data_IF_008171341127
#
_entry.id   IF_008171341127
#
_cell.length_a   1.000
_cell.length_b   1.000
_cell.length_c   1.000
_cell.angle_alpha   90.00
_cell.angle_beta   90.00
_cell.angle_gamma   90.00
#
_symmetry.space_group_name_H-M   'P 1'
#
loop_
_entity.id
_entity.type
_entity.pdbx_description
1 polymer ?
#
# COMPACT_ATOMS: atom_id res chain seq x y z
N UNK A 1 -21.49 14.52 6.36
CA UNK A 1 -19.90 15.27 6.33
C UNK A 1 -19.47 15.33 5.02
N UNK A 2 -18.91 17.04 4.79
CA UNK A 2 -18.29 17.32 3.96
C UNK A 2 -16.66 17.27 4.14
N UNK A 3 -16.18 16.67 3.46
CA UNK A 3 -14.91 15.94 3.82
C UNK A 3 -13.70 16.91 2.44
N UNK A 4 -12.43 17.56 2.47
CA UNK A 4 -11.54 18.52 1.74
C UNK A 4 -10.60 17.21 2.16
N UNK A 5 -10.31 16.36 0.60
CA UNK A 5 -8.96 15.51 0.46
C UNK A 5 -7.81 15.97 -0.27
N UNK A 6 -6.61 16.48 0.89
CA UNK A 6 -5.49 16.87 -0.24
C UNK A 6 -4.29 16.08 -0.50
N UNK A 7 -4.24 15.91 -1.95
CA UNK A 7 -3.23 15.09 -2.37
C UNK A 7 -2.54 15.77 -3.30
N UNK A 8 -0.78 16.14 -2.55
CA UNK A 8 -0.04 16.63 -2.95
C UNK A 8 1.03 15.61 -3.93
N UNK A 9 0.41 14.78 -4.00
CA UNK A 9 1.52 13.65 -5.07
C UNK A 9 1.03 13.64 -6.48
N UNK A 10 1.93 13.16 -7.23
CA UNK A 10 1.83 13.60 -9.00
C UNK A 10 1.69 12.14 -9.53
N UNK A 11 2.23 11.19 -9.24
CA UNK A 11 2.33 9.54 -9.36
C UNK A 11 1.12 8.66 -9.12
N UNK A 12 0.96 7.41 -9.55
CA UNK A 12 -0.09 7.07 -9.07
C UNK A 12 0.10 5.67 -8.70
N UNK A 13 0.14 5.37 -6.95
CA UNK A 13 1.21 4.08 -6.33
C UNK A 13 -0.52 3.45 -5.11
N UNK A 14 0.56 2.82 -4.38
CA UNK A 14 -0.64 2.11 -3.21
C UNK A 14 -1.60 3.26 -2.51
N UNK A 15 -0.55 4.18 -1.92
CA UNK A 15 -1.06 5.36 -1.25
C UNK A 15 -2.59 6.24 -2.14
N UNK A 16 -2.08 6.63 -3.37
CA UNK A 16 -2.99 6.75 -4.16
C UNK A 16 -4.65 5.79 -4.33
N UNK A 17 -4.30 4.12 -4.29
CA UNK A 17 -5.31 3.25 -4.52
C UNK A 17 -5.92 3.26 -3.22
N UNK A 18 -5.09 3.70 -2.11
CA UNK A 18 -5.99 3.59 -0.74
C UNK A 18 -6.71 5.24 -0.50
N UNK A 19 -6.13 5.87 -0.89
CA UNK A 19 -7.44 7.20 -1.14
C UNK A 19 -8.37 6.78 -2.09
N UNK A 20 -8.39 6.19 -2.84
CA UNK A 20 -9.12 6.02 -4.17
C UNK A 20 -10.12 4.77 -2.79
N UNK A 21 -9.60 3.96 -3.00
CA UNK A 21 -10.72 3.09 -2.00
C UNK A 21 -11.33 3.87 -0.21
N UNK A 22 -10.74 4.70 -0.08
CA UNK A 22 -11.55 5.53 0.82
C UNK A 22 -12.49 6.35 0.84
N UNK A 23 -12.71 7.05 -0.07
CA UNK A 23 -13.21 7.89 -1.10
C UNK A 23 -14.11 7.50 -1.77
N UNK A 24 -14.30 6.06 -1.90
CA UNK A 24 -15.71 5.29 -2.79
C UNK A 24 -16.36 4.78 -1.51
N UNK A 25 -15.50 4.78 -0.59
CA UNK A 25 -16.28 3.97 0.58
C UNK A 25 -17.26 5.56 1.47
N UNK A 26 -16.71 6.75 1.55
CA UNK A 26 -17.43 7.72 1.95
C UNK A 26 -18.76 8.31 1.04
N UNK A 27 -17.88 8.23 -0.24
CA UNK A 27 -19.50 8.40 -1.72
C UNK A 27 -20.29 7.39 -1.16
N UNK A 28 -20.00 6.24 -1.25
CA UNK A 28 -21.76 5.09 -0.84
C UNK A 28 -22.29 5.23 0.27
N UNK A 29 -21.04 6.21 1.06
CA UNK A 29 -21.90 6.34 2.62
C UNK A 29 -22.45 8.13 3.24
N UNK A 30 -22.59 8.72 1.55
CA UNK A 30 -23.35 9.75 0.84
C UNK A 30 -22.82 11.06 1.49
N UNK A 31 -21.49 10.99 1.46
CA UNK A 31 -20.73 12.35 2.20
C UNK A 31 -20.25 13.23 1.19
N UNK A 32 -20.55 14.52 1.48
CA UNK A 32 -20.06 15.15 0.28
C UNK A 32 -18.21 15.61 0.60
N UNK A 33 -17.68 15.33 -0.99
CA UNK A 33 -16.56 15.20 -1.04
C UNK A 33 -16.00 16.36 -2.05
N UNK A 34 -14.91 16.64 -1.68
CA UNK A 34 -13.97 17.78 -2.48
C UNK A 34 -12.51 17.46 -2.46
N UNK A 35 -11.53 17.15 -3.56
CA UNK A 35 -9.96 17.48 -3.71
C UNK A 35 -9.53 18.63 -3.87
N UNK A 36 -8.42 18.41 -3.34
CA UNK A 36 -7.32 19.26 -3.81
C UNK A 36 -6.00 18.70 -4.18
N UNK A 37 -5.75 18.74 -5.98
CA UNK A 37 -4.74 18.20 -6.70
C UNK A 37 -3.59 18.80 -7.15
N UNK A 38 -2.62 17.95 -7.06
CA UNK A 38 -1.38 18.73 -7.92
C UNK A 38 -2.05 18.56 -9.25
N UNK A 39 -2.15 19.60 -9.96
CA UNK A 39 -2.34 19.94 -11.65
C UNK A 39 -1.84 18.57 -12.63
N UNK A 40 -0.86 17.88 -11.92
CA UNK A 40 0.21 17.05 -12.40
C UNK A 40 -0.29 15.54 -11.74
N UNK A 41 -1.13 15.68 -10.82
CA UNK A 41 -1.50 14.21 -10.51
C UNK A 41 -2.65 13.50 -11.35
N UNK A 42 -2.24 11.98 -11.48
CA UNK A 42 -2.61 11.10 -12.47
C UNK A 42 -3.70 10.70 -11.84
N UNK A 43 -4.12 10.66 -10.23
CA UNK A 43 -4.88 10.94 -9.06
C UNK A 43 -6.51 11.56 -10.20
N UNK A 44 -6.04 12.79 -10.73
CA UNK A 44 -7.02 13.49 -11.73
C UNK A 44 -8.19 12.46 -12.34
N UNK A 45 -7.90 11.36 -12.79
CA UNK A 45 -8.87 10.65 -13.71
C UNK A 45 -9.52 10.28 -12.80
N UNK A 46 -8.88 9.84 -12.10
CA UNK A 46 -10.21 8.92 -10.55
C UNK A 46 -11.13 10.02 -10.07
N UNK A 47 -11.05 11.73 -9.87
CA UNK A 47 -12.08 12.36 -9.58
C UNK A 47 -12.68 12.16 -10.48
N UNK A 48 -12.21 12.45 -11.65
CA UNK A 48 -13.01 12.69 -12.79
C UNK A 48 -14.51 11.93 -12.72
N UNK A 49 -13.43 10.84 -12.65
CA UNK A 49 -14.67 9.16 -13.00
C UNK A 49 -15.43 9.00 -11.57
N UNK A 50 -15.21 9.69 -9.95
CA UNK A 50 -16.06 9.33 -9.51
C UNK A 50 -16.87 10.92 -9.44
N UNK A 51 -16.89 11.60 -10.17
CA UNK A 51 -17.74 12.74 -10.05
C UNK A 51 -17.41 13.60 -9.03
N UNK A 52 -16.48 13.46 -8.38
CA UNK A 52 -15.87 14.07 -7.40
C UNK A 52 -15.19 15.84 -7.28
N UNK A 53 -15.95 17.44 -7.16
CA UNK A 53 -15.57 18.21 -7.47
C UNK A 53 -14.21 18.21 -6.68
N UNK A 54 -13.14 18.65 -7.87
CA UNK A 54 -12.04 18.83 -7.35
C UNK A 54 -10.94 20.32 -7.85
N UNK A 55 -9.75 20.82 -7.28
CA UNK A 55 -9.39 22.11 -7.38
C UNK A 55 -7.91 22.15 -7.78
N UNK A 56 -7.28 22.97 -8.71
CA UNK A 56 -5.93 22.05 -8.73
C UNK A 56 -5.26 23.38 -7.78
N UNK A 57 -3.94 23.00 -7.45
CA UNK A 57 -2.94 23.23 -6.57
C UNK A 57 -1.69 23.05 -6.31
N UNK A 58 -0.85 23.95 -7.38
CA UNK A 58 0.78 23.37 -7.85
C UNK A 58 1.40 23.43 -6.04
N UNK A 59 2.35 22.44 -5.98
CA UNK A 59 3.10 22.23 -4.90
C UNK A 59 4.46 22.20 -5.64
N UNK A 60 4.96 23.20 -5.05
CA UNK A 60 6.77 23.60 -5.36
C UNK A 60 7.59 22.92 -4.64
N UNK A 61 7.05 22.34 -3.45
CA UNK A 61 8.23 21.55 -2.29
C UNK A 61 7.47 21.36 -1.12
N UNK A 62 7.72 20.91 -0.12
CA UNK A 62 7.36 19.96 1.18
C UNK A 62 7.11 21.48 2.11
N UNK A 63 7.59 22.81 1.86
CA UNK A 63 7.21 24.26 3.09
C UNK A 63 7.24 25.00 2.34
N UNK A 64 5.91 24.70 1.26
CA UNK A 64 5.88 26.24 0.57
C UNK A 64 4.22 26.77 0.86
N UNK A 65 4.97 27.72 1.43
CA UNK A 65 3.94 28.81 2.32
C UNK A 65 2.69 29.30 1.09
N UNK A 66 3.09 29.37 0.31
CA UNK A 66 2.40 30.09 -1.07
C UNK A 66 0.86 29.40 -1.50
N UNK A 67 1.60 27.95 -1.43
CA UNK A 67 0.79 26.70 -1.69
C UNK A 67 -0.15 26.55 -0.24
N UNK A 68 0.63 27.04 0.98
CA UNK A 68 -0.53 26.74 2.48
C UNK A 68 -0.88 27.72 2.43
N UNK A 69 -1.02 28.92 1.55
CA UNK A 69 -2.08 30.20 1.74
C UNK A 69 -3.09 29.78 0.92
N UNK A 70 -2.79 29.40 -0.01
CA UNK A 70 -3.90 29.28 -1.19
C UNK A 70 -4.84 27.83 -0.73
N UNK A 71 -4.14 26.73 -0.23
CA UNK A 71 -4.95 25.94 0.64
C UNK A 71 -5.72 26.65 1.51
N UNK A 72 -5.25 27.20 2.58
CA UNK A 72 -6.30 27.89 4.07
C UNK A 72 -7.14 28.77 3.21
N UNK A 73 -7.51 29.80 1.90
CA UNK A 73 -8.03 29.92 0.91
C UNK A 73 -9.42 29.02 0.57
N UNK A 74 -9.15 27.92 0.01
CA UNK A 74 -9.42 26.65 -0.38
C UNK A 74 -10.78 26.27 0.81
N UNK A 75 -10.11 26.17 1.89
CA UNK A 75 -10.47 25.58 3.15
C UNK A 75 -12.12 26.17 3.74
N UNK A 76 -11.35 27.53 3.41
CA UNK A 76 -12.53 28.63 3.96
C UNK A 76 -13.56 28.90 2.35
N UNK A 77 -13.03 28.40 1.31
CA UNK A 77 -14.33 28.61 0.44
C UNK A 77 -15.33 27.46 0.26
N UNK A 78 -14.62 26.21 0.71
CA UNK A 78 -15.80 25.21 0.42
C UNK A 78 -16.14 24.67 2.02
N UNK A 79 -15.57 25.15 3.20
CA UNK A 79 -16.00 24.79 4.38
C UNK A 79 -16.56 23.50 4.73
N UNK A 80 -15.34 23.13 4.43
CA UNK A 80 -15.48 21.80 4.86
C UNK A 80 -15.94 21.17 6.58
N UNK A 81 -16.32 19.81 6.96
CA UNK A 81 -15.99 19.74 8.23
C UNK A 81 -14.93 19.22 8.67
N UNK A 82 -14.15 18.69 7.51
CA UNK A 82 -12.88 17.56 7.98
C UNK A 82 -12.19 17.76 6.62
N UNK A 83 -10.66 17.94 6.84
CA UNK A 83 -9.46 18.29 6.13
C UNK A 83 -8.46 16.67 5.92
N UNK A 84 -8.54 16.19 4.82
CA UNK A 84 -7.80 14.61 4.84
C UNK A 84 -6.92 15.01 4.26
N UNK A 85 -5.03 15.05 4.83
CA UNK A 85 -3.93 15.14 4.52
C UNK A 85 -3.46 13.85 3.53
N UNK A 86 -3.58 13.52 2.76
CA UNK A 86 -3.42 12.61 2.03
C UNK A 86 -1.70 11.62 2.29
N UNK A 87 -1.42 12.89 2.10
CA UNK A 87 0.22 12.14 1.78
C UNK A 87 1.59 13.01 3.08
N UNK A 88 2.34 13.08 2.82
CA UNK A 88 3.58 13.64 3.32
C UNK A 88 4.23 14.85 2.76
N UNK A 89 3.52 15.29 1.64
CA UNK A 89 3.39 16.81 1.42
C UNK A 89 2.39 17.57 1.59
N UNK A 90 1.64 16.78 1.29
CA UNK A 90 -0.23 17.43 1.79
C UNK A 90 -0.06 18.10 3.26
N UNK A 91 0.03 17.02 4.30
CA UNK A 91 0.39 17.01 5.61
C UNK A 91 1.36 18.42 6.49
N UNK A 92 2.50 18.49 5.41
CA UNK A 92 2.90 19.88 5.45
C UNK A 92 2.81 21.15 5.74
N UNK A 93 1.91 21.27 4.00
CA UNK A 93 1.55 22.01 3.80
C UNK A 93 -0.25 22.36 4.42
N UNK A 94 -0.98 21.41 4.64
CA UNK A 94 -2.24 21.26 5.70
C UNK A 94 -1.52 21.80 6.72
N UNK A 95 -0.14 21.43 7.35
CA UNK A 95 -0.33 21.68 9.02
C UNK A 95 0.36 23.59 8.72
N UNK A 96 1.32 24.00 7.70
CA UNK A 96 1.48 25.16 7.13
C UNK A 96 0.31 26.41 7.08
N UNK A 97 -0.52 25.56 6.21
CA UNK A 97 -1.73 26.40 6.14
C UNK A 97 -2.70 27.01 7.46
N UNK A 98 -2.31 26.40 9.15
CA UNK A 98 -3.15 26.80 10.36
C UNK A 98 -1.81 28.03 10.44
N UNK A 99 -0.76 28.72 9.38
CA UNK A 99 -0.52 29.94 10.31
C UNK A 99 -1.27 30.75 9.46
N UNK A 100 -2.28 30.86 8.74
CA UNK A 100 -3.02 31.67 7.93
C UNK A 100 -4.26 31.33 8.71
N UNK A 101 -5.19 33.02 9.00
CA UNK A 101 -6.17 32.80 9.08
C UNK A 101 -6.51 33.14 10.74
N UNK A 102 -7.38 33.15 11.04
CA UNK A 102 -7.93 32.77 12.62
C UNK A 102 -7.51 31.73 13.47
N UNK A 103 -7.18 31.82 14.61
CA UNK A 103 -6.53 30.16 15.32
C UNK A 103 -7.21 29.51 15.38
N UNK A 104 -8.77 29.66 15.63
CA UNK A 104 -9.77 28.83 16.22
C UNK A 104 -11.00 28.98 14.65
N UNK A 105 -10.22 28.89 13.66
CA UNK A 105 -11.32 28.77 12.71
C UNK A 105 -10.70 27.65 10.80
N UNK A 106 -10.33 27.02 11.38
CA UNK A 106 -10.04 25.62 10.61
C UNK A 106 -10.46 24.80 11.46
N UNK A 107 -11.34 23.79 10.75
CA UNK A 107 -11.90 22.20 10.73
C UNK A 107 -10.29 21.13 11.11
N UNK A 108 -11.07 20.58 11.64
CA UNK A 108 -10.21 19.31 12.48
C UNK A 108 -9.37 18.94 10.94
N UNK A 109 -8.46 18.34 11.00
CA UNK A 109 -7.58 18.07 10.37
C UNK A 109 -7.10 16.35 10.59
N UNK A 110 -6.88 15.43 9.63
CA UNK A 110 -6.70 14.10 9.68
C UNK A 110 -5.40 14.01 8.63
N UNK A 111 -4.30 13.19 8.90
CA UNK A 111 -3.49 12.83 8.44
C UNK A 111 -3.18 11.17 8.07
N UNK A 112 -3.19 10.96 7.07
CA UNK A 112 -2.57 9.30 6.56
C UNK A 112 -1.36 9.28 6.27
N UNK A 113 -0.08 8.47 7.40
CA UNK A 113 1.08 8.22 7.17
C UNK A 113 1.45 6.83 7.08
N UNK A 114 1.67 6.74 5.94
CA UNK A 114 1.97 5.25 5.18
C UNK A 114 4.04 4.80 5.31
N UNK A 115 4.57 5.76 5.29
CA UNK A 115 5.84 5.41 5.35
C UNK A 115 6.42 5.56 6.67
N UNK A 116 7.54 4.20 6.85
CA UNK A 116 7.79 3.79 8.26
C UNK A 116 9.04 4.62 9.06
N UNK A 117 9.76 5.45 7.31
CA UNK A 117 11.04 5.95 7.99
C UNK A 117 11.24 6.47 9.31
N UNK A 118 12.09 6.56 9.66
CA UNK A 118 12.41 7.45 11.24
C UNK A 118 11.88 9.21 11.23
N UNK A 119 11.37 9.53 12.06
CA UNK A 119 11.14 11.11 11.80
C UNK A 119 11.74 11.63 13.00
N UNK A 120 12.55 12.83 12.81
CA UNK A 120 13.41 13.09 13.73
C UNK A 120 12.54 14.24 14.90
N UNK A 121 13.30 13.61 15.55
CA UNK A 121 12.68 14.25 17.00
C UNK A 121 12.98 15.80 17.62
N UNK A 122 12.28 16.81 16.26
CA UNK A 122 12.51 18.64 16.04
C UNK A 122 11.29 18.68 17.11
N UNK A 123 11.50 20.08 17.31
CA UNK A 123 10.71 21.23 17.82
C UNK A 123 9.18 21.06 16.32
N UNK A 124 9.53 21.52 15.45
CA UNK A 124 9.09 21.62 14.19
C UNK A 124 8.19 20.62 13.99
N UNK A 125 8.63 18.97 13.67
CA UNK A 125 8.28 18.11 13.35
C UNK A 125 6.96 17.62 14.62
N UNK A 126 6.97 17.91 15.80
CA UNK A 126 6.40 17.61 17.01
C UNK A 126 5.22 18.99 16.39
N UNK A 127 5.14 19.94 16.24
CA UNK A 127 3.93 20.93 16.15
C UNK A 127 3.50 20.19 14.73
N UNK A 128 4.04 20.14 13.41
CA UNK A 128 3.38 19.23 12.26
C UNK A 128 2.47 17.95 12.79
N UNK A 129 2.96 17.19 13.70
CA UNK A 129 2.20 15.58 13.84
C UNK A 129 1.27 15.76 15.46
N UNK A 130 1.98 16.92 15.98
CA UNK A 130 0.95 17.13 16.96
C UNK A 130 -0.51 18.06 16.94
N UNK A 131 0.25 19.57 17.48
CA UNK A 131 -0.22 20.48 17.45
C UNK A 131 -1.16 20.89 15.77
N UNK A 132 -0.94 20.98 14.91
CA UNK A 132 -1.33 20.97 13.47
C UNK A 132 -2.22 20.06 13.24
N UNK A 133 -2.25 18.93 13.93
CA UNK A 133 -3.53 17.85 13.33
C UNK A 133 -4.01 17.59 14.51
N UNK A 134 -5.41 17.10 14.03
CA UNK A 134 -6.50 16.76 15.14
C UNK A 134 -6.03 14.85 15.29
N UNK A 135 -5.96 14.40 14.06
CA UNK A 135 -5.49 12.73 13.95
C UNK A 135 -4.41 12.72 13.19
N UNK A 136 -3.46 11.69 13.09
CA UNK A 136 -2.83 10.85 12.57
C UNK A 136 -3.17 9.09 12.56
N UNK A 137 -3.46 9.19 11.47
CA UNK A 137 -3.85 7.33 10.74
C UNK A 137 -2.55 7.12 10.67
N UNK A 138 -1.89 6.07 10.98
CA UNK A 138 -0.77 5.31 10.99
C UNK A 138 -1.16 3.58 10.27
N UNK A 139 -0.71 3.51 9.04
CA UNK A 139 -1.44 2.23 8.55
C UNK A 139 -0.42 0.68 9.58
N UNK A 140 0.50 0.94 10.33
CA UNK A 140 0.91 -0.37 10.95
C UNK A 140 1.79 0.23 12.23
N UNK A 141 2.00 -0.66 13.01
CA UNK A 141 2.40 -0.60 14.10
C UNK A 141 4.00 -0.21 13.97
N UNK A 142 5.19 -0.43 12.89
CA UNK A 142 5.87 0.57 12.84
C UNK A 142 5.77 1.63 11.97
N UNK A 143 4.98 2.32 11.27
CA UNK A 143 4.78 3.64 11.22
C UNK A 143 4.12 4.40 12.53
N UNK A 144 3.40 3.50 13.67
CA UNK A 144 2.89 3.73 14.90
C UNK A 144 4.36 4.21 15.83
N UNK A 145 4.85 3.57 15.81
CA UNK A 145 6.40 4.09 16.80
C UNK A 145 7.24 4.68 16.18
N UNK A 146 7.18 5.09 14.73
CA UNK A 146 7.75 6.63 14.40
C UNK A 146 7.06 7.35 14.57
N UNK A 147 5.76 7.33 14.23
CA UNK A 147 5.16 8.85 15.01
C UNK A 147 5.25 9.13 16.99
N UNK A 148 5.15 8.11 17.26
CA UNK A 148 4.99 7.64 18.80
C UNK A 148 6.64 8.16 19.21
N UNK A 149 7.71 8.19 18.47
CA UNK A 149 9.19 8.33 19.29
C UNK A 149 9.18 10.13 18.93
N UNK A 150 8.58 10.77 18.05
CA UNK A 150 8.66 12.21 17.81
C UNK A 150 7.66 12.97 19.11
N UNK A 151 7.04 12.06 20.21
CA UNK A 151 6.21 12.89 21.03
C UNK A 151 5.27 13.05 20.46
N UNK A 152 4.40 12.50 20.08
CA UNK A 152 3.19 12.84 19.66
C UNK A 152 2.33 12.34 20.27
N UNK A 153 0.75 12.58 21.12
CA UNK A 153 -0.06 12.54 22.02
C UNK A 153 -0.67 11.11 21.18
N UNK A 154 -0.16 9.67 22.07
CA UNK A 154 -0.89 8.72 21.60
C UNK A 154 -2.51 8.75 21.17
N UNK A 155 -3.05 9.41 22.32
CA UNK A 155 -4.78 9.56 21.99
C UNK A 155 -4.95 10.28 20.17
N UNK A 156 -4.30 10.84 19.87
CA UNK A 156 -4.00 11.59 18.28
C UNK A 156 -3.83 10.12 17.52
N UNK A 157 -3.35 9.11 17.90
CA UNK A 157 -2.44 8.11 16.55
C UNK A 157 -3.23 7.24 16.62
N UNK A 158 -4.23 6.83 15.65
CA UNK A 158 -4.77 5.95 15.25
C UNK A 158 -4.59 4.97 14.19
N UNK A 159 -4.24 3.50 14.41
CA UNK A 159 -3.87 2.58 13.25
C UNK A 159 -4.89 2.00 13.01
N UNK A 160 -5.05 2.41 11.87
CA UNK A 160 -6.25 2.10 10.54
C UNK A 160 -5.27 1.52 9.20
N UNK A 161 -5.15 0.43 9.39
CA UNK A 161 -4.48 -1.22 8.14
C UNK A 161 -4.79 -0.60 6.51
N UNK A 162 -4.27 -0.23 5.89
CA UNK A 162 -4.66 -0.34 4.12
C UNK A 162 -5.37 -1.47 4.40
N UNK A 163 -6.52 -1.54 3.55
CA UNK A 163 -7.93 -2.64 2.67
C UNK A 163 -7.47 -2.66 1.38
N UNK A 164 -7.68 -4.21 1.12
CA UNK A 164 -8.05 -4.66 -0.61
C UNK A 164 -9.20 -5.23 -0.84
N UNK A 165 -9.64 -5.20 -1.90
CA UNK A 165 -11.41 -5.90 -1.73
C UNK A 165 -11.85 -7.62 -2.07
N UNK A 166 -11.31 -8.09 -0.50
CA UNK A 166 -10.85 -9.33 -0.85
C UNK A 166 -11.62 -10.44 -1.00
N UNK A 167 -13.19 -9.80 -1.15
CA UNK A 167 -14.02 -10.62 -1.65
C UNK A 167 -14.17 -10.80 -3.41
N UNK A 168 -13.18 -10.13 -4.08
CA UNK A 168 -13.50 -9.46 -5.71
C UNK A 168 -12.07 -10.53 -5.65
N UNK A 169 -10.76 -10.52 -4.84
CA UNK A 169 -9.67 -10.84 -5.22
C UNK A 169 -9.79 -12.50 -4.67
N UNK A 170 -10.81 -12.87 -3.40
CA UNK A 170 -10.71 -14.73 -3.47
C UNK A 170 -11.56 -15.01 -4.70
N UNK A 171 -12.16 -14.15 -5.60
CA UNK A 171 -12.79 -15.18 -6.39
C UNK A 171 -11.77 -15.55 -7.60
N UNK A 172 -10.48 -14.54 -7.44
CA UNK A 172 -9.25 -15.27 -8.48
C UNK A 172 -8.98 -16.66 -8.51
N UNK A 173 -8.73 -17.43 -7.43
CA UNK A 173 -8.56 -18.78 -7.05
C UNK A 173 -9.70 -19.48 -8.01
N UNK A 174 -11.30 -19.66 -8.22
CA UNK A 174 -12.21 -20.37 -8.96
C UNK A 174 -10.80 -21.13 -9.86
N UNK A 175 -11.35 -22.23 -10.15
CA UNK A 175 -10.33 -22.68 -11.41
C UNK A 175 -10.55 -22.81 -12.57
N UNK A 176 -11.48 -22.36 -12.84
CA UNK A 176 -11.98 -22.00 -14.44
C UNK A 176 -10.79 -20.45 -14.70
N UNK A 177 -11.36 -19.79 -13.53
CA UNK A 177 -10.80 -18.15 -13.98
C UNK A 177 -8.97 -18.40 -13.96
N UNK A 178 -8.33 -19.53 -12.99
CA UNK A 178 -6.91 -19.80 -13.49
C UNK A 178 -6.73 -20.31 -14.58
N UNK A 179 -7.43 -21.50 -15.07
CA UNK A 179 -7.06 -22.32 -16.08
C UNK A 179 -6.73 -21.05 -17.23
N UNK A 180 -7.93 -20.12 -17.23
CA UNK A 180 -8.10 -19.13 -18.79
C UNK A 180 -7.09 -18.26 -18.10
N UNK A 181 -6.93 -17.66 -17.00
CA UNK A 181 -5.71 -16.58 -16.72
C UNK A 181 -3.89 -17.48 -16.68
N UNK A 182 -3.57 -18.85 -17.10
CA UNK A 182 -2.63 -19.67 -17.11
C UNK A 182 -2.43 -19.70 -18.80
N UNK A 183 -3.61 -19.98 -19.35
CA UNK A 183 -3.47 -20.18 -21.17
C UNK A 183 -3.08 -18.74 -21.54
N UNK A 184 -3.91 -17.89 -20.83
CA UNK A 184 -3.57 -16.33 -21.34
C UNK A 184 -1.80 -15.74 -21.51
N UNK A 185 -1.67 -16.10 -20.20
CA UNK A 185 -0.14 -15.93 -19.95
C UNK A 185 0.59 -17.03 -20.95
N UNK A 186 0.45 -18.29 -21.14
CA UNK A 186 1.35 -19.26 -22.19
C UNK A 186 2.16 -19.90 -21.00
N UNK A 187 1.48 -20.34 -19.74
CA UNK A 187 2.00 -21.26 -18.86
C UNK A 187 0.94 -22.70 -18.86
N UNK A 188 2.16 -23.61 -19.38
CA UNK A 188 1.24 -24.84 -18.98
C UNK A 188 1.28 -25.42 -17.54
N UNK A 189 0.83 -26.54 -17.80
CA UNK A 189 1.02 -27.51 -16.22
C UNK A 189 2.44 -27.77 -15.44
N UNK A 190 3.26 -27.70 -16.21
CA UNK A 190 4.60 -28.33 -15.43
C UNK A 190 5.23 -26.76 -15.38
N UNK A 191 4.55 -25.32 -15.60
CA UNK A 191 5.15 -24.66 -14.89
C UNK A 191 4.65 -24.21 -13.89
N UNK A 192 5.95 -23.85 -12.65
CA UNK A 192 5.33 -23.10 -11.37
C UNK A 192 5.62 -21.41 -12.00
N UNK A 193 4.82 -20.57 -11.52
CA UNK A 193 4.87 -19.11 -11.82
C UNK A 193 4.63 -18.23 -10.45
N UNK A 194 5.54 -17.66 -10.54
CA UNK A 194 5.56 -16.41 -9.13
C UNK A 194 5.43 -14.96 -9.90
N UNK A 195 4.92 -14.55 -8.81
CA UNK A 195 4.84 -13.23 -9.08
C UNK A 195 5.06 -12.07 -7.91
N UNK A 196 5.97 -11.23 -8.67
CA UNK A 196 6.36 -9.68 -7.60
C UNK A 196 5.61 -8.28 -8.47
N UNK A 197 4.86 -7.70 -7.93
CA UNK A 197 4.11 -6.55 -8.23
C UNK A 197 4.65 -5.30 -7.67
N UNK A 198 6.14 -4.33 -7.54
CA UNK A 198 6.13 -3.32 -7.17
C UNK A 198 6.72 -2.75 -8.19
N UNK A 199 7.17 -1.29 -7.51
CA UNK A 199 7.86 -0.68 -7.87
C UNK A 199 9.54 -0.86 -8.08
N UNK A 200 10.08 -0.68 -9.21
CA UNK A 200 11.65 -1.46 -9.19
C UNK A 200 12.85 -0.65 -9.21
N UNK A 201 12.41 -0.30 -7.71
CA UNK A 201 13.68 0.79 -6.94
C UNK A 201 14.69 -0.31 -6.05
N UNK A 202 15.73 -0.23 -5.68
CA UNK A 202 16.46 -0.84 -4.93
C UNK A 202 15.88 -0.84 -3.14
N UNK A 203 15.23 -0.44 -2.83
CA UNK A 203 14.02 -0.51 -1.43
C UNK A 203 13.22 -2.06 -1.77
N UNK A 204 13.27 -2.34 -3.15
CA UNK A 204 12.02 -3.53 -3.03
C UNK A 204 13.26 -5.28 -3.14
N UNK A 205 14.57 -4.74 -3.10
CA UNK A 205 15.35 -5.74 -3.36
C UNK A 205 15.06 -6.91 -4.46
N UNK A 206 14.86 -6.96 -5.45
CA UNK A 206 14.42 -7.57 -6.49
C UNK A 206 15.05 -8.41 -6.81
N UNK A 207 16.59 -7.81 -7.04
CA UNK A 207 17.60 -8.35 -7.29
C UNK A 207 17.75 -9.39 -6.12
N UNK A 208 17.35 -9.56 -4.77
CA UNK A 208 17.73 -10.66 -4.12
C UNK A 208 16.90 -11.91 -3.85
N UNK A 209 15.78 -11.65 -5.03
CA UNK A 209 14.95 -12.52 -5.47
C UNK A 209 15.37 -12.93 -6.42
N UNK A 210 16.31 -12.03 -7.68
CA UNK A 210 16.43 -12.43 -8.81
C UNK A 210 17.86 -13.64 -8.64
N UNK A 211 18.80 -13.45 -7.75
CA UNK A 211 20.02 -14.44 -7.03
C UNK A 211 19.46 -15.52 -6.29
N UNK A 212 18.29 -15.39 -5.46
CA UNK A 212 17.78 -16.61 -4.94
C UNK A 212 16.86 -17.66 -6.21
N UNK A 213 16.64 -16.99 -7.67
CA UNK A 213 15.41 -18.10 -8.31
C UNK A 213 16.94 -18.23 -9.13
N UNK A 214 18.42 -17.58 -9.34
CA UNK A 214 18.94 -17.99 -10.06
C UNK A 214 19.94 -19.18 -9.78
N UNK A 215 19.81 -19.96 -7.78
CA UNK A 215 20.67 -21.02 -7.74
C UNK A 215 19.51 -21.87 -7.17
N UNK A 216 17.66 -22.17 -7.82
CA UNK A 216 16.58 -22.49 -7.67
C UNK A 216 17.11 -24.34 -8.09
N UNK A 217 16.93 -25.35 -7.62
CA UNK A 217 16.63 -26.84 -8.18
C UNK A 217 15.37 -27.42 -8.56
N UNK A 218 15.21 -26.97 -9.51
CA UNK A 218 13.84 -27.10 -10.26
C UNK A 218 14.08 -29.21 -10.13
N UNK A 219 13.10 -29.54 -9.75
CA UNK A 219 12.59 -31.25 -10.17
C UNK A 219 12.41 -31.33 -11.66
N UNK A 220 13.19 -32.51 -12.34
CA UNK A 220 12.80 -32.87 -13.60
C UNK A 220 11.97 -32.80 -14.19
N UNK A 221 11.52 -31.87 -15.56
CA UNK A 221 9.99 -31.33 -16.17
C UNK A 221 9.56 -30.41 -15.49
N UNK A 222 10.42 -29.54 -14.59
CA UNK A 222 9.50 -28.34 -14.24
C UNK A 222 10.03 -27.17 -14.85
N UNK A 223 9.61 -26.36 -14.93
CA UNK A 223 9.78 -24.75 -15.50
C UNK A 223 9.34 -23.67 -14.59
N UNK A 224 10.12 -22.74 -14.26
CA UNK A 224 10.24 -21.67 -13.20
C UNK A 224 9.89 -20.60 -14.22
N UNK A 225 8.73 -19.85 -14.31
CA UNK A 225 8.26 -18.48 -14.60
C UNK A 225 8.34 -17.43 -13.53
N UNK A 226 8.95 -16.15 -13.27
CA UNK A 226 8.81 -15.27 -12.45
C UNK A 226 8.57 -14.23 -13.28
N UNK A 227 7.40 -13.31 -12.60
CA UNK A 227 6.70 -12.07 -13.38
C UNK A 227 7.17 -10.61 -12.16
N UNK A 228 7.89 -9.83 -12.72
CA UNK A 228 8.24 -8.89 -12.25
C UNK A 228 7.25 -7.57 -12.62
N UNK A 229 6.38 -7.38 -11.75
CA UNK A 229 5.43 -6.45 -12.64
C UNK A 229 5.70 -4.89 -11.70
N UNK A 230 6.36 -4.33 -12.48
CA UNK A 230 6.73 -2.36 -12.21
C UNK A 230 7.64 -1.49 -12.93
N UNK A 231 7.64 -0.69 -12.50
CA UNK A 231 9.04 0.04 -13.19
C UNK A 231 9.90 0.90 -12.39
N UNK A 232 10.83 1.20 -12.51
CA UNK A 232 11.86 1.91 -12.06
C UNK A 232 13.54 2.09 -12.16
N UNK A 233 14.30 2.36 -11.88
CA UNK A 233 15.84 2.71 -12.03
C UNK A 233 16.35 1.48 -12.15
N UNK A 234 16.01 0.36 -11.27
CA UNK A 234 16.52 -1.08 -11.62
C UNK A 234 16.62 -2.24 -12.57
N UNK A 235 15.30 -1.80 -13.34
CA UNK A 235 14.25 -2.29 -14.26
C UNK A 235 16.03 -3.12 -15.46
N UNK A 236 16.51 -1.97 -15.71
CA UNK A 236 17.77 -2.32 -17.18
C UNK A 236 18.84 -2.96 -16.16
N UNK A 237 19.03 -3.66 -15.09
CA UNK A 237 19.79 -3.99 -14.60
C UNK A 237 19.25 -5.69 -14.04
N UNK A 238 18.15 -5.23 -13.74
CA UNK A 238 17.54 -6.62 -13.54
C UNK A 238 17.09 -7.54 -14.49
N UNK A 239 16.64 -6.80 -15.69
CA UNK A 239 17.06 -7.50 -17.08
C UNK A 239 18.16 -7.66 -17.32
N UNK A 240 19.34 -7.54 -17.83
CA UNK A 240 20.33 -8.19 -17.75
C UNK A 240 20.69 -9.43 -17.33
N UNK A 241 20.41 -9.41 -16.18
CA UNK A 241 21.09 -10.28 -14.64
C UNK A 241 20.03 -11.33 -15.34
N UNK A 242 18.54 -11.39 -15.34
CA UNK A 242 17.80 -12.28 -15.67
C UNK A 242 18.17 -13.01 -16.82
N UNK A 243 18.43 -12.34 -18.28
CA UNK A 243 19.06 -13.37 -19.22
C UNK A 243 20.26 -14.01 -19.07
N UNK A 244 21.07 -14.24 -17.98
CA UNK A 244 21.97 -14.75 -17.38
C UNK A 244 21.65 -15.99 -16.51
N UNK A 245 20.33 -15.94 -16.35
CA UNK A 245 19.72 -17.59 -15.83
C UNK A 245 19.79 -18.88 -16.26
N UNK A 246 19.81 -19.64 -15.96
CA UNK A 246 19.72 -21.10 -16.39
C UNK A 246 18.71 -22.07 -17.27
N UNK A 247 19.35 -23.15 -18.27
CA UNK A 247 18.15 -23.45 -18.70
C UNK A 247 16.68 -24.10 -17.78
N UNK A 248 15.82 -23.29 -18.16
CA UNK A 248 14.51 -23.66 -17.41
C UNK A 248 13.88 -22.92 -16.17
N UNK A 249 14.58 -21.62 -16.35
CA UNK A 249 13.93 -20.03 -15.51
C UNK A 249 13.63 -19.59 -16.36
N UNK A 250 12.91 -18.58 -16.22
CA UNK A 250 12.49 -17.61 -16.70
C UNK A 250 12.09 -16.35 -16.25
N UNK A 251 12.68 -15.35 -16.75
CA UNK A 251 12.48 -14.08 -15.77
C UNK A 251 11.48 -13.06 -16.45
N UNK A 252 10.34 -12.67 -16.34
CA UNK A 252 9.62 -11.50 -17.37
C UNK A 252 9.96 -10.21 -16.40
N UNK A 253 9.72 -8.98 -17.37
CA UNK A 253 10.22 -8.08 -16.49
C UNK A 253 9.44 -6.98 -17.43
N UNK A 254 8.42 -6.99 -18.03
CA UNK A 254 7.44 -5.85 -19.01
C UNK A 254 7.66 -4.96 -18.60
N UNK A 255 7.81 -3.99 -17.10
CA UNK A 255 7.54 -2.69 -16.65
C UNK A 255 6.20 -2.81 -16.23
N UNK A 256 5.16 -1.49 -15.72
CA UNK A 256 4.23 -1.58 -15.22
C UNK A 256 3.05 -2.57 -16.20
N UNK A 257 2.33 -3.07 -15.13
CA UNK A 257 1.53 -4.39 -15.81
C UNK A 257 0.41 -3.48 -15.53
N UNK A 258 -1.03 -3.98 -16.36
CA UNK A 258 -2.17 -3.79 -15.65
C UNK A 258 -3.49 -4.43 -15.59
N UNK A 259 -2.82 -5.96 -16.11
CA UNK A 259 -3.66 -6.89 -15.80
C UNK A 259 -3.06 -8.00 -14.60
N UNK A 260 -2.66 -7.12 -13.49
CA UNK A 260 -2.26 -7.54 -11.89
C UNK A 260 -2.47 -8.62 -11.58
N UNK A 261 -4.48 -8.28 -11.47
CA UNK A 261 -5.32 -9.43 -11.39
C UNK A 261 -5.29 -11.12 -11.79
N UNK A 262 -5.12 -10.76 -12.85
CA UNK A 262 -4.60 -12.24 -13.85
C UNK A 262 -3.43 -13.09 -13.51
N UNK A 263 -2.62 -11.59 -13.27
CA UNK A 263 -1.37 -12.53 -12.79
C UNK A 263 -1.39 -13.46 -11.31
N UNK A 264 -1.94 -12.63 -10.96
CA UNK A 264 -2.46 -13.34 -9.62
C UNK A 264 -3.83 -14.78 -9.50
N UNK A 265 -4.28 -14.59 -10.46
CA UNK A 265 -5.15 -15.58 -10.71
C UNK A 265 -4.03 -16.85 -11.06
N UNK A 266 -3.37 -16.82 -12.05
CA UNK A 266 -2.10 -17.73 -12.55
C UNK A 266 -1.34 -17.72 -11.52
N UNK A 267 -0.65 -17.19 -10.49
CA UNK A 267 -0.01 -17.46 -9.53
C UNK A 267 -0.25 -18.73 -8.67
N UNK A 268 0.78 -19.14 -8.76
CA UNK A 268 1.66 -20.66 -7.97
C UNK A 268 2.42 -19.63 -6.22
N UNK A 269 2.99 -18.53 -6.48
CA UNK A 269 3.57 -17.80 -5.47
C UNK A 269 4.05 -16.68 -5.51
N UNK A 270 3.30 -15.66 -4.30
CA UNK A 270 4.32 -14.10 -4.72
C UNK A 270 5.24 -13.84 -3.46
N UNK A 271 5.89 -13.08 -3.95
CA UNK A 271 7.13 -12.26 -3.19
C UNK A 271 7.18 -10.70 -2.85
N UNK A 272 7.46 -10.41 -1.47
CA UNK A 272 7.87 -9.35 -1.79
C UNK A 272 8.99 -9.10 -1.25
N UNK A 273 10.43 -9.27 -1.57
CA UNK A 273 11.32 -9.25 -0.77
C UNK A 273 12.14 -7.82 -0.13
N UNK A 274 11.23 -7.35 0.04
CA UNK A 274 11.58 -5.65 0.38
C UNK A 274 12.74 -5.38 1.49
N UNK A 275 13.62 -4.63 1.27
CA UNK A 275 14.54 -3.74 2.22
C UNK A 275 13.28 -3.52 3.82
N UNK A 276 13.10 -2.15 2.97
CA UNK A 276 11.75 -1.39 3.31
C UNK A 276 10.25 -1.14 3.04
N UNK A 277 9.63 -1.70 3.85
CA UNK A 277 7.57 -1.40 3.63
C UNK A 277 7.17 -0.61 4.47
N UNK A 278 5.98 -0.07 4.26
CA UNK A 278 5.07 0.68 5.13
C UNK A 278 4.35 -0.36 5.73
N UNK A 279 3.89 -0.79 4.91
CA UNK A 279 2.42 -2.39 4.89
C UNK A 279 2.76 -3.45 3.79
N UNK A 280 2.53 -2.88 2.69
CA UNK A 280 2.94 -4.01 1.77
C UNK A 280 1.09 -4.20 0.70
N UNK A 281 0.64 -3.03 0.17
CA UNK A 281 -0.62 -3.62 -0.47
C UNK A 281 -0.28 -4.35 -1.23
N UNK A 282 0.49 -4.99 -2.20
CA UNK A 282 0.88 -5.16 -2.83
C UNK A 282 0.05 -7.30 -2.73
N UNK A 283 1.48 -7.48 -1.17
CA UNK A 283 1.25 -8.28 -0.26
C UNK A 283 -0.08 -8.83 -0.20
N UNK A 284 -1.20 -8.09 0.67
CA UNK A 284 -2.30 -8.14 0.53
C UNK A 284 -3.44 -8.22 -0.65
N UNK A 285 -3.14 -7.68 -1.38
CA UNK A 285 -3.65 -8.15 -2.84
C UNK A 285 -3.41 -9.71 -2.88
N UNK A 286 -2.39 -10.27 -3.19
CA UNK A 286 -1.72 -11.73 -3.19
C UNK A 286 -2.35 -12.43 -2.20
N UNK A 287 -2.63 -12.20 -1.23
CA UNK A 287 -2.85 -12.98 0.05
C UNK A 287 -4.41 -13.15 0.07
N UNK A 288 -4.92 -12.11 -0.36
CA UNK A 288 -6.72 -12.16 -0.85
C UNK A 288 -6.91 -12.98 -1.59
N UNK A 289 -6.30 -13.09 -2.73
CA UNK A 289 -6.19 -13.52 -3.72
C UNK A 289 -6.33 -14.92 -3.50
N UNK A 290 -5.72 -15.36 -2.01
CA UNK A 290 -5.29 -16.93 -2.01
C UNK A 290 -4.28 -17.18 -2.30
N UNK A 291 -2.79 -16.51 -2.81
CA UNK A 291 -1.73 -17.01 -3.74
C UNK A 291 -1.00 -16.94 -1.93
N UNK A 292 0.09 -18.08 -1.89
CA UNK A 292 0.96 -18.00 -0.98
C UNK A 292 2.04 -17.39 -0.87
N UNK A 293 2.54 -16.34 -0.35
CA UNK A 293 3.04 -15.35 0.11
C UNK A 293 4.49 -15.48 0.87
N UNK A 294 5.20 -15.03 0.09
CA UNK A 294 6.77 -15.21 0.82
C UNK A 294 6.69 -13.48 1.28
N UNK A 295 7.66 -12.66 2.10
CA UNK A 295 7.99 -11.66 2.31
C UNK A 295 9.02 -11.20 3.18
N UNK A 296 9.94 -10.60 2.99
CA UNK A 296 10.77 -9.92 4.06
C UNK A 296 10.25 -9.74 5.37
N UNK A 297 11.05 -10.00 6.33
CA UNK A 297 10.36 -9.93 7.84
C UNK A 297 10.63 -8.10 8.23
N UNK A 298 10.20 -7.58 7.49
CA UNK A 298 10.50 -5.91 7.60
C UNK A 298 9.30 -4.98 7.76
N UNK A 299 9.24 -4.08 8.76
CA UNK A 299 7.70 -2.29 8.27
C UNK A 299 6.65 -3.08 8.71
N UNK A 300 5.50 -2.92 8.26
CA UNK A 300 4.12 -3.50 8.51
C UNK A 300 3.88 -4.82 7.74
N UNK A 301 4.75 -5.46 7.04
CA UNK A 301 5.17 -6.85 6.35
C UNK A 301 5.11 -7.97 7.77
N UNK A 302 5.39 -7.35 9.12
CA UNK A 302 5.80 -8.45 9.97
C UNK A 302 4.09 -8.48 10.85
N UNK A 303 3.47 -7.63 10.70
CA UNK A 303 2.48 -7.39 11.06
C UNK A 303 1.12 -8.21 10.12
N UNK A 304 1.29 -7.87 8.74
CA UNK A 304 0.51 -8.53 7.71
C UNK A 304 0.80 -10.26 7.87
N UNK A 305 1.99 -10.78 7.61
CA UNK A 305 2.07 -12.40 7.57
C UNK A 305 2.64 -13.11 8.93
N UNK A 306 1.64 -13.96 8.99
CA UNK A 306 2.20 -15.22 10.57
C UNK A 306 2.69 -16.16 9.99
N UNK A 307 4.53 -15.88 9.91
CA UNK A 307 4.77 -16.94 8.97
C UNK A 307 4.83 -18.29 9.70
N UNK A 308 4.99 -19.06 8.51
CA UNK A 308 4.16 -21.06 8.54
C UNK A 308 2.82 -21.30 8.87
N UNK A 309 2.10 -20.00 8.82
CA UNK A 309 0.55 -20.07 8.78
C UNK A 309 0.31 -19.26 7.83
N UNK A 310 -0.07 -18.39 7.75
CA UNK A 310 -0.25 -17.01 6.49
C UNK A 310 0.58 -16.99 5.37
N UNK A 311 1.65 -17.46 5.34
CA UNK A 311 2.84 -17.13 4.60
C UNK A 311 4.23 -17.25 4.95
N UNK A 312 5.29 -16.90 4.37
CA UNK A 312 6.67 -17.20 4.64
C UNK A 312 7.38 -16.26 4.85
N UNK A 313 8.13 -15.73 6.30
CA UNK A 313 8.72 -14.37 6.15
C UNK A 313 9.92 -15.42 5.70
N UNK A 314 11.33 -14.36 5.27
CA UNK A 314 12.71 -14.37 5.56
C UNK A 314 13.21 -13.22 5.98
N UNK A 315 14.62 -13.10 6.49
CA UNK A 315 15.11 -11.53 6.48
C UNK A 315 15.50 -11.52 5.69
N UNK A 316 15.73 -9.71 5.69
CA UNK A 316 15.68 -9.06 4.56
C UNK A 316 17.29 -8.80 4.08
N UNK A 317 17.17 -9.17 2.24
CA UNK A 317 18.87 -9.38 2.09
C UNK A 317 18.70 -10.83 1.64
N UNK A 318 18.50 -12.06 2.47
CA UNK A 318 18.55 -13.51 2.64
C UNK A 318 18.51 -13.98 1.62
N UNK A 319 19.60 -14.33 0.73
CA UNK A 319 19.01 -14.97 -0.34
C UNK A 319 18.86 -16.24 -0.47
N UNK A 320 19.80 -16.82 0.29
CA UNK A 320 19.38 -18.75 0.83
C UNK A 320 17.95 -18.90 1.50
N UNK A 321 17.36 -18.04 2.56
CA UNK A 321 16.41 -17.89 3.08
C UNK A 321 15.50 -17.87 1.71
N UNK A 322 15.48 -17.44 0.98
CA UNK A 322 14.65 -16.88 -0.04
C UNK A 322 14.55 -17.85 -1.10
N UNK A 323 15.49 -18.19 -1.26
CA UNK A 323 15.52 -19.60 -2.20
C UNK A 323 15.00 -20.99 -1.48
N UNK A 324 15.24 -21.16 -0.12
CA UNK A 324 14.34 -22.33 0.80
C UNK A 324 13.16 -22.29 0.75
N UNK A 325 12.65 -20.59 0.36
CA UNK A 325 11.36 -20.26 0.83
C UNK A 325 10.69 -20.85 -0.62
N UNK A 326 10.94 -20.13 -1.79
CA UNK A 326 10.69 -20.59 -3.17
C UNK A 326 10.69 -22.29 -3.71
N UNK A 327 11.68 -22.85 -2.78
CA UNK A 327 11.81 -24.08 -3.04
C UNK A 327 10.41 -24.92 -2.44
N UNK A 328 10.79 -24.46 -1.13
CA UNK A 328 9.32 -25.36 -0.29
C UNK A 328 7.95 -24.99 -1.13
N UNK A 329 7.55 -24.26 -1.80
CA UNK A 329 6.44 -23.71 -1.80
C UNK A 329 6.33 -24.72 -3.74
N UNK A 330 7.62 -24.82 -4.25
CA UNK A 330 7.60 -25.85 -5.99
C UNK A 330 7.21 -27.30 -5.65
N UNK A 331 7.92 -27.73 -4.70
CA UNK A 331 7.91 -29.21 -4.08
C UNK A 331 6.91 -29.40 -3.14
N UNK A 332 6.06 -28.36 -2.41
CA UNK A 332 5.22 -29.39 -1.51
C UNK A 332 3.62 -28.33 -1.53
N UNK A 333 2.86 -29.07 -2.90
CA UNK A 333 2.04 -28.51 -3.06
C UNK A 333 0.78 -28.36 -2.25
N UNK A 334 0.41 -28.97 -0.64
CA UNK A 334 -0.01 -28.98 0.57
C UNK A 334 0.66 -28.01 1.11
N UNK A 335 1.59 -27.22 1.23
CA UNK A 335 2.18 -26.38 2.07
C UNK A 335 1.82 -25.11 1.25
N UNK A 336 1.61 -25.15 0.13
CA UNK A 336 1.03 -23.78 -0.87
C UNK A 336 -0.01 -23.55 -0.50
N UNK A 337 -0.88 -24.62 -0.91
CA UNK A 337 -2.23 -24.24 -0.46
C UNK A 337 -2.90 -24.08 0.79
N UNK A 338 -1.83 -24.69 2.15
CA UNK A 338 -2.34 -24.03 3.07
C UNK A 338 -1.87 -22.75 3.48
N UNK A 339 -0.55 -22.33 3.55
CA UNK A 339 -0.77 -20.89 3.23
C UNK A 339 -1.37 -19.49 2.43
N UNK A 340 -1.59 -20.54 1.46
CA UNK A 340 -2.72 -19.40 0.32
C UNK A 340 -4.27 -19.40 1.04
N UNK A 341 -4.46 -20.56 1.39
CA UNK A 341 -6.22 -20.43 2.14
C UNK A 341 -5.57 -19.60 3.47
N UNK A 342 -4.91 -19.90 4.87
CA UNK A 342 -4.91 -19.26 5.83
C UNK A 342 -4.30 -17.39 5.17
N UNK A 343 -3.95 -17.29 4.64
CA UNK A 343 -3.52 -16.08 3.89
C UNK A 343 -4.87 -14.96 3.39
N UNK A 344 -5.02 -15.69 2.79
CA UNK A 344 -7.13 -15.51 2.07
C UNK A 344 -7.45 -15.12 3.32
N UNK A 345 -8.05 -15.56 4.41
CA UNK A 345 -9.02 -15.89 5.79
C UNK A 345 -8.31 -14.52 6.41
N UNK A 346 -7.21 -15.01 6.69
CA UNK A 346 -6.21 -13.06 7.62
C UNK A 346 -6.26 -12.00 7.04
N UNK A 347 -6.50 -11.83 5.48
CA UNK A 347 -6.42 -10.66 4.46
C UNK A 347 -8.35 -10.22 4.76
N UNK A 348 -9.25 -11.30 4.58
CA UNK A 348 -10.32 -10.99 4.98
C UNK A 348 -10.65 -10.25 5.98
N UNK A 349 -10.63 -10.83 6.96
CA UNK A 349 -10.87 -10.68 8.33
C UNK A 349 -10.03 -9.22 9.12
N UNK A 350 -8.86 -8.81 8.53
CA UNK A 350 -7.65 -8.08 9.18
C UNK A 350 -7.55 -6.81 8.36
N UNK A 351 -7.69 -6.98 7.02
CA UNK A 351 -7.25 -6.07 5.49
C UNK A 351 -8.46 -6.03 4.74
N UNK A 352 -9.63 -5.67 4.65
CA UNK A 352 -10.74 -5.85 4.35
C UNK A 352 -11.37 -3.85 3.91
N UNK A 353 -11.14 -3.61 2.75
CA UNK A 353 -10.85 -2.41 2.12
C UNK A 353 -12.43 -1.66 2.70
N UNK A 354 -13.66 -2.56 2.98
CA UNK A 354 -14.68 -2.15 3.84
C UNK A 354 -14.46 -1.28 5.09
N UNK A 355 -14.03 -2.74 6.06
CA UNK A 355 -13.36 -2.55 7.53
C UNK A 355 -12.83 -1.00 7.67
N UNK A 356 -11.32 -1.48 6.17
CA UNK A 356 -10.26 0.15 6.64
C UNK A 356 -11.79 1.32 6.49
N UNK A 357 -12.65 1.45 5.17
CA UNK A 357 -13.23 2.47 5.24
C UNK A 357 -14.15 2.98 6.11
N UNK A 358 -14.84 1.96 7.09
CA UNK A 358 -15.55 1.90 8.18
C UNK A 358 -14.99 2.55 9.64
N UNK A 359 -13.80 1.99 9.78
CA UNK A 359 -12.90 2.28 10.55
C UNK A 359 -12.29 4.26 10.50
N UNK A 360 -12.40 3.85 9.02
CA UNK A 360 -11.58 5.87 8.75
C UNK A 360 -12.75 6.88 9.00
N UNK A 361 -13.97 5.94 8.37
CA UNK A 361 -15.43 6.97 8.52
C UNK A 361 -15.57 7.50 10.32
N UNK A 362 -15.38 6.06 11.11
CA UNK A 362 -15.82 6.36 12.39
C UNK A 362 -14.76 7.40 13.12
N UNK A 363 -13.65 7.30 12.98
CA UNK A 363 -12.78 8.52 13.03
C UNK A 363 -12.77 9.76 13.00
N UNK A 364 -13.12 9.85 11.66
CA UNK A 364 -13.96 11.01 10.94
C UNK A 364 -14.97 11.86 11.56
N UNK A 365 -16.09 11.07 12.03
CA UNK A 365 -16.92 11.09 12.61
C UNK A 365 -16.53 11.74 14.75
N UNK A 366 -15.88 11.26 15.04
CA UNK A 366 -15.49 11.58 16.51
C UNK A 366 -14.45 12.60 16.39
N UNK A 367 -13.75 12.75 15.51
CA UNK A 367 -12.46 14.19 15.51
C UNK A 367 -13.58 15.23 14.82
N UNK A 368 -14.42 15.05 14.15
CA UNK A 368 -15.29 16.38 14.16
C UNK A 368 -16.27 16.59 15.19
N UNK A 369 -16.78 15.81 16.32
CA UNK A 369 -17.58 15.96 17.13
C UNK A 369 -16.85 16.44 18.63
N UNK A 370 -15.49 16.67 18.09
CA UNK A 370 -14.97 17.23 19.39
C UNK A 370 -15.00 15.63 20.79
N UNK A 371 -15.12 14.85 20.76
CA UNK A 371 -14.98 13.49 21.49
C UNK A 371 -13.86 12.65 21.16
N UNK A 372 -13.42 11.88 22.24
CA UNK A 372 -11.98 11.20 22.46
C UNK A 372 -12.43 9.60 21.54
N UNK A 373 -11.91 9.23 20.75
CA UNK A 373 -12.53 8.47 19.68
C UNK A 373 -12.35 6.98 20.49
N UNK A 374 -13.15 6.12 20.67
CA UNK A 374 -13.04 4.81 20.95
C UNK A 374 -11.74 4.09 20.30
N UNK A 375 -10.95 3.73 21.95
CA UNK A 375 -9.41 2.72 21.15
C UNK A 375 -10.30 1.25 20.86
N UNK A 376 -9.96 1.12 19.41
CA UNK A 376 -9.69 -0.20 18.82
C UNK A 376 -9.03 -1.19 20.10
N UNK A 377 -9.53 -2.44 20.77
CA UNK A 377 -8.41 -2.87 22.02
C UNK A 377 -7.58 -3.48 21.17
N UNK A 378 -6.39 -3.61 21.12
CA UNK A 378 -5.48 -4.61 20.86
C UNK A 378 -5.89 -6.03 19.42
#
# INVERSE_FOLDING_TARGET
MRILHVLAERGFSGGENQLLATVRHLQAGGHEQHMVLDPRASFRGCAEQLEIPWTELRFRGNYDLIAARRLRRRIDEVRPDLVHLACSRSHKIGALATLFGRRNALPPRVVTRRMDYPIGNTPFRRWIYGRAVSAVVVISAGVRDAVLAVGVDPGRVHLIHEGVATRELASLRAPERRAAARARLGLDAATFFGVTNASLHRRKAHEVLLEALAGLDLPSGKRLVWLFGGDGPERAALQARAAELSSGIEVRIPGRIDYVQEALAAADAFCLPSRYEGLGVALLEAMASGVPCIASRVGGMREVLESGVSGLHVEPGDVEGLRAAVQSLVVDASLAARLGAAGSERARDLFDVTRMGEQTEALYRAVCAGSATPHAAR
#
